data_IF_813279152904
#
_entry.id   IF_813279152904
#
_cell.length_a   1.000
_cell.length_b   1.000
_cell.length_c   1.000
_cell.angle_alpha   90.00
_cell.angle_beta   90.00
_cell.angle_gamma   90.00
#
_symmetry.space_group_name_H-M   'P 1'
#
loop_
_entity.id
_entity.type
_entity.pdbx_description
1 polymer ?
#
# COMPACT_ATOMS: atom_id res chain seq x y z
N UNK A 1 -7.74 -9.85 5.48
CA UNK A 1 -8.20 -9.46 5.16
C UNK A 1 -7.96 -9.65 3.46
N UNK A 2 -9.25 -9.89 2.60
CA UNK A 2 -8.68 -10.21 0.90
C UNK A 2 -8.76 -9.26 0.59
N UNK A 3 -8.00 -9.09 -0.83
CA UNK A 3 -7.79 -7.52 -1.62
C UNK A 3 -9.14 -7.18 -2.25
N UNK A 4 -9.82 -7.89 -1.94
CA UNK A 4 -10.90 -7.11 -2.56
C UNK A 4 -11.93 -6.31 -1.23
N UNK A 5 -11.75 -6.77 0.18
CA UNK A 5 -11.89 -6.34 0.88
C UNK A 5 -11.26 -5.16 1.21
N UNK A 6 -9.63 -5.06 0.85
CA UNK A 6 -8.82 -4.02 0.98
C UNK A 6 -9.62 -2.96 -0.15
N UNK A 7 -9.75 -3.25 -1.41
CA UNK A 7 -10.06 -2.03 -2.22
C UNK A 7 -11.66 -1.67 -1.91
N UNK A 8 -12.12 -2.13 -1.75
CA UNK A 8 -13.61 -1.79 -0.91
C UNK A 8 -13.07 -0.86 -0.01
N UNK A 9 -12.58 -1.22 1.36
CA UNK A 9 -12.39 -0.13 2.35
C UNK A 9 -11.49 1.31 2.07
N UNK A 10 -10.94 0.95 1.01
CA UNK A 10 -9.62 2.03 0.63
C UNK A 10 -10.98 3.29 -0.61
N UNK A 11 -11.32 2.27 -1.40
CA UNK A 11 -12.58 3.13 -2.38
C UNK A 11 -14.00 3.43 -1.60
N UNK A 12 -14.19 3.11 -0.64
CA UNK A 12 -15.15 3.78 0.74
C UNK A 12 -14.63 5.12 1.03
N UNK A 13 -13.06 5.26 1.29
CA UNK A 13 -12.69 5.81 2.50
C UNK A 13 -11.97 7.31 1.75
N UNK A 14 -11.62 6.76 0.46
CA UNK A 14 -10.81 7.37 -0.76
C UNK A 14 -11.69 8.29 -1.42
N UNK A 15 -13.12 8.04 -2.02
CA UNK A 15 -13.93 8.29 -3.02
C UNK A 15 -13.40 8.22 -4.25
N UNK A 16 -12.40 7.66 -4.33
CA UNK A 16 -11.59 6.79 -5.70
C UNK A 16 -12.53 5.73 -5.81
N UNK A 17 -13.19 5.59 -7.82
CA UNK A 17 -13.78 4.13 -7.68
C UNK A 17 -12.74 3.06 -8.03
N UNK A 18 -13.62 2.14 -7.07
CA UNK A 18 -12.76 0.89 -6.84
C UNK A 18 -12.15 0.07 -8.47
N UNK A 19 -12.47 0.66 -9.74
CA UNK A 19 -11.32 0.44 -10.91
C UNK A 19 -10.00 0.58 -10.65
N UNK A 20 -9.85 2.13 -10.33
CA UNK A 20 -8.90 2.89 -9.98
C UNK A 20 -8.02 2.66 -9.05
N UNK A 21 -8.68 2.25 -8.04
CA UNK A 21 -7.99 1.59 -7.00
C UNK A 21 -7.23 0.13 -7.05
N UNK A 22 -8.07 -0.70 -7.96
CA UNK A 22 -7.82 -1.70 -8.32
C UNK A 22 -6.30 -2.17 -8.89
N UNK A 23 -6.50 -0.66 -10.10
CA UNK A 23 -4.75 -0.74 -11.25
C UNK A 23 -4.21 0.09 -9.97
N UNK A 24 -4.26 0.81 -9.38
CA UNK A 24 -3.33 1.60 -8.37
C UNK A 24 -2.35 0.12 -7.61
N UNK A 25 -3.45 -1.11 -7.18
CA UNK A 25 -3.35 -1.73 -5.96
C UNK A 25 -2.28 -2.97 -7.04
N UNK A 26 -2.64 -2.95 -8.08
CA UNK A 26 -1.82 -3.97 -8.65
C UNK A 26 -0.76 -3.78 -9.60
N UNK A 27 -0.84 -2.45 -9.63
CA UNK A 27 0.72 -1.75 -10.24
C UNK A 27 1.94 -1.91 -8.70
N UNK A 28 1.01 -1.43 -7.40
CA UNK A 28 1.76 -1.73 -6.64
C UNK A 28 2.63 -2.88 -6.28
N UNK A 29 1.34 -3.99 -6.22
CA UNK A 29 1.86 -5.30 -5.87
C UNK A 29 2.86 -5.81 -6.60
N UNK A 30 3.13 -4.79 -8.38
CA UNK A 30 4.06 -5.37 -9.42
C UNK A 30 5.40 -5.25 -9.21
N UNK A 31 5.22 -3.48 -8.78
CA UNK A 31 6.70 -3.07 -8.26
C UNK A 31 7.19 -3.51 -6.92
N UNK A 32 6.39 -3.77 -6.07
CA UNK A 32 6.83 -4.25 -4.75
C UNK A 32 7.00 -5.51 -4.95
N UNK A 33 6.76 -6.57 -5.64
CA UNK A 33 7.22 -7.50 -5.97
C UNK A 33 8.59 -7.62 -7.24
N UNK A 34 8.80 -6.77 -7.66
CA UNK A 34 9.70 -6.84 -8.43
C UNK A 34 11.19 -6.46 -7.58
N UNK A 35 10.70 -5.15 -6.78
CA UNK A 35 12.02 -5.07 -5.95
C UNK A 35 12.37 -6.00 -4.71
N UNK A 36 11.33 -6.70 -4.47
CA UNK A 36 11.42 -7.94 -3.65
C UNK A 36 12.54 -9.07 -4.23
N UNK A 37 12.25 -9.66 -5.25
CA UNK A 37 13.00 -10.45 -6.26
C UNK A 37 14.03 -9.81 -6.43
N UNK A 38 14.12 -8.81 -6.42
CA UNK A 38 15.70 -7.87 -7.00
C UNK A 38 16.76 -7.76 -6.20
N UNK A 39 15.94 -7.20 -4.20
CA UNK A 39 16.56 -7.11 -3.36
C UNK A 39 16.62 -8.66 -2.64
N UNK A 40 17.69 -9.11 -2.65
CA UNK A 40 17.85 -10.49 -1.41
C UNK A 40 17.15 -9.74 0.51
N UNK A 41 16.17 -10.01 0.59
CA UNK A 41 15.59 -9.29 0.96
C UNK A 41 15.91 -9.58 2.62
N UNK A 42 16.39 -9.13 2.89
CA UNK A 42 16.52 -8.72 4.73
C UNK A 42 15.94 -7.33 4.98
N UNK A 43 14.97 -8.12 6.32
CA UNK A 43 13.90 -7.81 7.20
C UNK A 43 13.87 -6.16 6.89
N UNK A 44 14.97 -5.30 6.75
CA UNK A 44 14.77 -3.93 7.05
C UNK A 44 14.17 -3.30 6.03
N UNK A 45 13.59 -3.79 4.78
CA UNK A 45 13.13 -3.01 3.90
C UNK A 45 11.17 -3.18 4.28
N UNK A 46 11.04 -3.95 5.16
CA UNK A 46 9.58 -3.85 5.38
C UNK A 46 9.25 -3.01 6.81
N UNK A 47 10.31 -2.49 7.68
CA UNK A 47 10.45 -1.52 8.25
C UNK A 47 10.52 -0.30 7.58
N UNK A 48 11.08 -0.40 6.60
CA UNK A 48 11.09 0.70 5.74
C UNK A 48 9.88 1.36 5.16
N UNK A 49 9.11 0.07 4.45
CA UNK A 49 7.81 0.49 4.23
C UNK A 49 6.80 0.42 5.17
N UNK A 50 6.85 -0.31 6.35
CA UNK A 50 5.95 0.32 7.62
C UNK A 50 6.09 1.39 8.12
N UNK A 51 7.99 2.23 8.46
CA UNK A 51 7.71 3.62 8.84
C UNK A 51 7.38 4.68 7.90
N UNK A 52 7.19 4.14 6.78
CA UNK A 52 7.15 5.26 5.28
C UNK A 52 5.40 5.49 5.89
N UNK A 53 4.68 4.07 6.07
CA UNK A 53 3.18 3.61 6.20
C UNK A 53 2.53 4.75 7.41
N UNK A 54 3.35 4.60 8.58
CA UNK A 54 3.24 4.68 9.76
C UNK A 54 3.65 6.62 10.06
N UNK A 55 4.65 7.27 9.19
CA UNK A 55 4.62 8.80 9.02
C UNK A 55 3.79 8.92 8.22
N UNK A 56 2.42 8.66 7.02
CA UNK A 56 1.77 8.85 6.53
C UNK A 56 0.44 9.02 7.16
N UNK A 57 0.42 7.72 8.04
CA UNK A 57 -1.20 8.10 8.88
C UNK A 57 -0.69 8.71 10.16
N UNK A 58 0.53 8.70 10.58
CA UNK A 58 0.41 10.46 11.89
C UNK A 58 0.28 11.60 11.20
N UNK A 59 0.21 11.84 10.31
CA UNK A 59 0.39 13.25 9.13
C UNK A 59 -1.05 13.22 9.00
N UNK A 60 -2.02 12.42 9.30
CA UNK A 60 -3.38 12.81 9.35
C UNK A 60 -3.96 13.48 10.94
N UNK A 61 -3.24 13.08 11.73
CA UNK A 61 -3.21 13.22 12.94
C UNK A 61 -3.37 14.89 13.58
N UNK A 62 -2.62 15.47 12.66
CA UNK A 62 -2.52 17.67 13.18
C UNK A 62 -3.56 17.81 11.79
N UNK A 63 -5.11 17.43 11.99
CA UNK A 63 -5.77 18.69 11.99
C UNK A 63 -7.20 18.74 12.35
#
# INVERSE_FOLDING_TARGET
MNKREVISAVASRSGIAPEDCIKVFDTFEEVFSEEIARSKWKGTIFECVYDILTRIKNKKTIQ
#
